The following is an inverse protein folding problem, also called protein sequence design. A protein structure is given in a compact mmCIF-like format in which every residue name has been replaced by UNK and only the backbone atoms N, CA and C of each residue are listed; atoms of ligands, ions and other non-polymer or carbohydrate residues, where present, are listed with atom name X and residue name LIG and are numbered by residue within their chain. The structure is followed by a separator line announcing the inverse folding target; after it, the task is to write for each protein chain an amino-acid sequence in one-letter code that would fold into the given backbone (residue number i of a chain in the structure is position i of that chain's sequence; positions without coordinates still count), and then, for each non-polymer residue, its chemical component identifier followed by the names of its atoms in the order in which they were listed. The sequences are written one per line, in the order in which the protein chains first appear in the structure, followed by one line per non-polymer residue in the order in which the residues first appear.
data_IF_036594320681
#
_entry.id   IF_036594320681
#
_cell.length_a   1.000
_cell.length_b   1.000
_cell.length_c   1.000
_cell.angle_alpha   90.00
_cell.angle_beta   90.00
_cell.angle_gamma   90.00
#
_symmetry.space_group_name_H-M   'P 1'
#
loop_
_entity.id
_entity.type
_entity.pdbx_description
1 polymer ?
#
# COMPACT_ATOMS: atom_id res chain seq x y z
N UNK A 1 -0.79 -21.56 -7.52
CA UNK A 1 -0.59 -20.61 -8.78
C UNK A 1 -0.98 -19.40 -7.97
N UNK A 2 -0.65 -18.49 -8.24
CA UNK A 2 -0.97 -16.98 -8.66
C UNK A 2 -0.94 -16.10 -10.00
N UNK A 3 -1.98 -15.40 -10.03
CA UNK A 3 -1.84 -14.40 -11.82
C UNK A 3 -0.63 -13.98 -12.14
N UNK A 4 0.00 -14.22 -13.05
CA UNK A 4 0.82 -13.86 -13.78
C UNK A 4 1.30 -12.19 -13.52
N UNK A 5 0.50 -11.58 -14.05
CA UNK A 5 0.58 -10.01 -14.02
C UNK A 5 0.82 -9.65 -13.02
N UNK A 6 -0.03 -9.87 -11.51
CA UNK A 6 0.57 -9.91 -10.01
C UNK A 6 1.56 -10.46 -9.60
N UNK A 7 2.07 -11.57 -9.82
CA UNK A 7 3.73 -12.15 -9.82
C UNK A 7 5.03 -11.61 -10.53
N UNK A 8 4.81 -10.61 -11.82
CA UNK A 8 5.90 -10.29 -12.91
C UNK A 8 6.05 -8.92 -11.72
N UNK A 9 4.90 -8.47 -11.64
CA UNK A 9 4.95 -7.01 -10.85
C UNK A 9 5.84 -7.34 -9.75
N UNK A 10 5.29 -8.27 -9.25
CA UNK A 10 5.78 -8.59 -7.35
C UNK A 10 7.54 -9.17 -7.65
N UNK A 11 7.34 -9.82 -8.69
CA UNK A 11 9.33 -10.77 -8.64
C UNK A 11 10.40 -10.26 -10.15
N UNK A 12 9.90 -9.27 -10.67
CA UNK A 12 10.94 -8.79 -11.90
C UNK A 12 11.49 -7.70 -11.17
N UNK A 13 12.63 -7.84 -11.82
CA UNK A 13 13.72 -6.82 -11.29
C UNK A 13 14.40 -6.33 -13.17
N UNK A 14 14.93 -5.06 -12.77
CA UNK A 14 15.93 -5.10 -14.20
C UNK A 14 16.72 -3.97 -13.22
N UNK A 15 17.79 -4.52 -14.35
CA UNK A 15 19.57 -4.50 -13.74
C UNK A 15 20.24 -2.42 -13.98
N UNK A 16 19.39 -2.01 -15.08
CA UNK A 16 19.18 -1.52 -15.63
C UNK A 16 18.65 -0.15 -14.85
N UNK A 17 17.54 -0.14 -14.48
CA UNK A 17 16.90 0.85 -13.17
C UNK A 17 17.68 0.36 -11.80
N UNK A 18 18.17 1.95 -11.33
CA UNK A 18 18.49 2.21 -9.92
C UNK A 18 17.44 1.71 -9.01
N UNK A 19 15.95 1.89 -9.16
CA UNK A 19 15.48 1.75 -8.43
C UNK A 19 14.44 0.14 -8.47
N UNK A 20 14.46 -0.29 -9.98
CA UNK A 20 14.21 -1.59 -10.25
C UNK A 20 15.03 -2.73 -9.97
N UNK A 21 16.77 -2.45 -9.95
CA UNK A 21 17.58 -3.45 -9.79
C UNK A 21 17.54 -4.54 -9.07
N UNK A 22 16.12 -4.65 -8.03
CA UNK A 22 16.10 -5.50 -6.79
C UNK A 22 14.39 -5.59 -6.85
N UNK A 23 13.52 -6.82 -7.17
CA UNK A 23 12.17 -6.80 -7.08
C UNK A 23 11.50 -6.48 -5.98
N UNK A 24 10.16 -5.82 -6.53
CA UNK A 24 9.39 -5.22 -4.82
C UNK A 24 9.29 -6.59 -3.87
N UNK A 25 9.38 -7.58 -4.33
CA UNK A 25 9.52 -8.66 -3.11
C UNK A 25 10.68 -8.61 -2.61
N UNK A 26 11.84 -8.62 -3.20
CA UNK A 26 13.12 -8.64 -2.50
C UNK A 26 13.38 -7.47 -1.38
N UNK A 27 12.63 -6.30 -1.93
CA UNK A 27 12.88 -4.92 -0.78
C UNK A 27 11.91 -4.89 0.29
N UNK A 28 10.89 -6.02 -0.02
CA UNK A 28 10.08 -5.79 1.37
C UNK A 28 10.50 -6.59 2.65
N UNK A 29 11.23 -8.08 1.27
CA UNK A 29 11.38 -8.75 2.16
C UNK A 29 12.82 -8.71 3.28
N UNK A 30 13.90 -7.38 2.38
CA UNK A 30 14.77 -7.29 3.02
C UNK A 30 14.80 -6.39 4.33
N UNK A 31 13.52 -5.38 4.30
CA UNK A 31 13.11 -4.29 5.37
C UNK A 31 12.60 -5.08 6.13
N UNK A 32 11.70 -6.14 6.14
CA UNK A 32 11.20 -6.95 7.15
C UNK A 32 12.16 -7.43 7.83
N UNK A 33 12.60 -8.17 7.37
CA UNK A 33 13.87 -8.41 8.09
C UNK A 33 15.09 -7.91 8.85
N UNK A 34 15.26 -6.95 8.60
CA UNK A 34 15.44 -5.79 9.12
C UNK A 34 15.26 -5.13 10.11
N UNK A 35 13.89 -4.97 10.22
CA UNK A 35 12.99 -4.25 11.22
C UNK A 35 12.73 -5.05 12.41
N UNK A 36 12.58 -6.80 12.03
CA UNK A 36 12.06 -7.79 12.75
C UNK A 36 13.23 -7.90 13.11
N UNK A 37 14.40 -8.10 12.54
CA UNK A 37 15.26 -8.58 13.64
C UNK A 37 15.74 -6.84 14.71
N UNK A 38 15.77 -5.84 14.45
CA UNK A 38 15.73 -4.72 15.03
C UNK A 38 15.34 -4.69 16.71
N UNK A 39 13.71 -5.07 16.67
CA UNK A 39 12.51 -4.91 17.29
C UNK A 39 13.45 -6.13 18.78
N UNK A 40 13.03 -7.80 17.33
CA UNK A 40 13.37 -8.87 18.14
C UNK A 40 14.68 -8.41 18.95
N UNK A 41 15.83 -8.38 18.66
CA UNK A 41 16.70 -7.88 19.90
C UNK A 41 16.41 -7.04 20.48
N UNK A 42 15.53 -6.33 20.48
CA UNK A 42 15.06 -5.47 21.65
C UNK A 42 14.15 -6.03 22.86
N UNK A 43 13.76 -7.10 22.40
CA UNK A 43 12.64 -8.11 23.31
C UNK A 43 11.16 -7.30 23.35
N UNK A 44 10.81 -6.54 22.32
CA UNK A 44 9.60 -5.92 21.52
C UNK A 44 8.61 -6.76 20.88
N UNK A 45 7.68 -7.05 20.78
CA UNK A 45 6.89 -7.63 20.21
C UNK A 45 6.26 -7.30 18.77
N UNK A 46 6.70 -7.60 17.67
CA UNK A 46 6.50 -7.41 16.13
C UNK A 46 5.30 -7.46 15.83
N UNK A 47 4.27 -7.17 15.43
CA UNK A 47 3.10 -7.65 14.22
C UNK A 47 3.59 -6.60 13.00
N UNK A 48 3.14 -7.45 12.09
CA UNK A 48 2.91 -6.94 10.58
C UNK A 48 1.63 -7.17 9.79
N UNK A 49 1.10 -5.85 9.46
CA UNK A 49 -0.08 -5.67 8.72
C UNK A 49 0.14 -5.00 7.30
N UNK A 50 -0.25 -6.05 6.31
CA UNK A 50 -0.09 -5.61 4.85
C UNK A 50 -1.44 -4.53 4.33
N UNK A 51 -1.48 -3.82 4.05
CA UNK A 51 -2.84 -3.53 3.58
C UNK A 51 -2.86 -2.71 1.73
N UNK A 52 -3.61 -2.60 1.13
CA UNK A 52 -3.07 -2.45 -0.12
C UNK A 52 -4.63 -2.28 -0.77
N UNK A 53 -5.14 -1.18 -1.93
CA UNK A 53 -6.01 -1.13 -2.61
C UNK A 53 -6.04 -1.56 -4.18
N UNK A 54 -7.29 -2.56 -4.51
CA UNK A 54 -7.19 -2.78 -6.00
C UNK A 54 -6.07 -3.93 -6.03
N UNK A 55 -4.75 -3.70 -7.19
CA UNK A 55 -4.19 -4.44 -7.37
C UNK A 55 -2.82 -4.06 -5.85
N UNK A 56 -2.72 -2.77 -5.39
CA UNK A 56 -1.98 -2.97 -4.02
C UNK A 56 -2.04 -4.31 -3.21
N UNK A 57 -3.72 -4.10 -3.35
CA UNK A 57 -4.40 -5.54 -2.05
C UNK A 57 -3.73 -6.82 -2.64
N UNK A 58 -3.88 -7.26 -3.87
CA UNK A 58 -2.98 -8.44 -4.67
C UNK A 58 -1.50 -8.12 -4.20
N UNK A 59 -0.77 -7.59 -3.72
CA UNK A 59 0.57 -7.15 -3.77
C UNK A 59 0.66 -7.46 -2.29
N UNK A 60 -0.41 -6.91 -1.39
CA UNK A 60 -0.28 -6.91 0.30
C UNK A 60 -0.43 -8.48 0.27
N UNK A 61 -1.47 -9.48 -0.28
CA UNK A 61 -1.53 -10.25 -0.01
C UNK A 61 -0.77 -11.58 -0.49
N UNK A 62 0.36 -11.14 -1.32
CA UNK A 62 1.76 -11.64 -1.78
C UNK A 62 2.84 -11.71 -0.72
N UNK A 63 3.13 -10.40 -0.47
CA UNK A 63 3.99 -9.92 0.81
C UNK A 63 3.29 -10.46 1.99
N UNK A 64 2.20 -10.66 2.34
CA UNK A 64 1.68 -10.91 3.48
C UNK A 64 2.14 -12.94 3.19
N UNK A 65 1.96 -13.58 2.13
CA UNK A 65 2.07 -14.92 2.38
C UNK A 65 4.00 -15.24 2.63
N UNK A 66 4.45 -14.22 1.81
CA UNK A 66 5.93 -14.63 1.85
C UNK A 66 6.31 -14.22 3.58
N UNK A 67 6.46 -13.35 4.02
CA UNK A 67 6.68 -12.42 5.21
C UNK A 67 6.04 -13.65 6.60
N UNK A 68 4.80 -14.37 5.90
CA UNK A 68 4.61 -15.20 7.23
C UNK A 68 5.64 -16.51 7.35
N UNK A 69 6.14 -16.71 5.80
CA UNK A 69 6.54 -17.92 5.29
C UNK A 69 8.00 -17.77 5.81
N UNK A 70 9.13 -16.57 5.92
CA UNK A 70 10.12 -16.27 6.63
C UNK A 70 10.49 -15.73 7.54
N UNK A 71 9.15 -15.58 8.36
CA UNK A 71 9.11 -15.06 9.93
C UNK A 71 7.72 -15.49 10.68
N UNK A 72 8.15 -17.22 10.61
CA UNK A 72 7.01 -18.09 11.05
C UNK A 72 6.68 -17.45 12.81
N UNK A 73 7.26 -16.76 13.54
CA UNK A 73 7.11 -16.63 14.98
C UNK A 73 6.24 -15.10 15.06
N UNK A 74 6.60 -14.47 13.72
CA UNK A 74 5.42 -13.03 13.78
C UNK A 74 4.10 -12.83 13.11
N UNK A 75 3.25 -12.69 13.65
CA UNK A 75 2.15 -12.70 13.45
C UNK A 75 2.11 -11.26 12.26
N UNK A 76 1.19 -12.35 11.36
CA UNK A 76 1.06 -11.42 10.18
C UNK A 76 -0.59 -11.37 9.47
N UNK A 77 -0.84 -9.57 9.36
CA UNK A 77 -2.28 -9.80 8.98
C UNK A 77 -1.96 -8.62 7.35
N UNK A 78 -3.19 -9.07 6.95
CA UNK A 78 -3.93 -8.20 5.21
C UNK A 78 -4.95 -7.69 5.60
N UNK A 79 -5.28 -6.40 5.13
CA UNK A 79 -6.37 -5.77 5.59
C UNK A 79 -6.63 -5.50 4.13
N UNK A 80 -7.28 -5.53 3.60
CA UNK A 80 -7.11 -5.15 1.46
C UNK A 80 -8.58 -4.46 1.17
N UNK A 81 -8.82 -3.68 0.25
CA UNK A 81 -9.63 -3.52 -0.27
C UNK A 81 -9.93 -3.36 -1.82
N UNK A 82 -10.83 -3.73 -2.00
CA UNK A 82 -11.30 -3.93 -3.76
C UNK A 82 -10.44 -4.72 -4.26
N UNK A 83 -9.80 -5.76 -3.37
CA UNK A 83 -8.58 -6.17 -4.07
C UNK A 83 -9.01 -7.80 -5.03
N UNK A 84 -8.13 -7.87 -6.15
CA UNK A 84 -8.83 -9.10 -6.90
C UNK A 84 -8.12 -10.14 -6.52
N UNK A 85 -8.67 -11.17 -7.52
CA UNK A 85 -8.16 -12.92 -7.03
C UNK A 85 -7.10 -12.91 -7.23
N UNK A 86 -6.23 -13.49 -6.37
CA UNK A 86 -4.78 -13.49 -6.43
C UNK A 86 -4.50 -14.58 -7.14
N UNK A 87 -4.92 -15.81 -7.03
CA UNK A 87 -4.89 -17.41 -7.00
C UNK A 87 -5.28 -18.41 -7.04
N UNK A 88 -5.14 -19.26 -6.51
CA UNK A 88 -5.90 -20.49 -6.57
C UNK A 88 -6.28 -21.08 -5.17
N UNK A 89 -6.74 -22.09 -5.18
CA UNK A 89 -6.75 -22.86 -3.70
C UNK A 89 -5.66 -23.21 -3.19
N UNK A 90 -4.30 -23.61 -3.32
CA UNK A 90 -3.10 -23.45 -3.08
C UNK A 90 -2.43 -22.54 -2.18
N UNK A 91 -2.78 -21.23 -3.07
CA UNK A 91 -2.32 -20.33 -2.68
C UNK A 91 -3.14 -19.82 -1.36
N UNK A 92 -4.14 -19.49 -1.30
CA UNK A 92 -5.52 -19.49 -0.19
C UNK A 92 -5.14 -20.48 0.55
N UNK A 93 -4.52 -21.39 0.60
CA UNK A 93 -4.05 -22.92 1.40
C UNK A 93 -2.54 -22.32 2.56
N UNK A 94 -2.07 -21.86 1.65
CA UNK A 94 -0.65 -20.87 1.88
C UNK A 94 -0.80 -20.03 2.70
N UNK A 95 -1.81 -19.29 2.67
CA UNK A 95 -2.23 -18.23 3.69
C UNK A 95 -2.61 -18.83 5.03
N UNK A 96 -3.49 -19.64 4.99
CA UNK A 96 -4.60 -20.26 6.16
C UNK A 96 -3.26 -20.68 7.01
N UNK A 97 -2.96 -21.66 6.40
CA UNK A 97 -2.02 -23.31 7.35
C UNK A 97 -0.66 -22.43 7.70
N UNK A 98 -0.42 -20.97 7.52
CA UNK A 98 0.13 -19.73 7.95
C UNK A 98 0.13 -19.19 9.14
N UNK A 99 -0.97 -19.44 9.80
CA UNK A 99 -1.77 -18.33 10.26
C UNK A 99 -2.28 -17.11 10.09
N UNK A 100 -1.87 -16.60 8.53
CA UNK A 100 -2.30 -15.28 7.98
C UNK A 100 -3.75 -14.59 8.25
N UNK A 101 -3.77 -13.65 9.17
CA UNK A 101 -5.04 -13.12 9.55
C UNK A 101 -5.21 -12.11 8.07
N UNK A 102 -6.49 -12.94 7.39
CA UNK A 102 -6.81 -11.67 6.27
C UNK A 102 -8.37 -11.33 6.28
N UNK A 103 -8.38 -10.32 5.96
CA UNK A 103 -9.63 -9.64 5.87
C UNK A 103 -9.43 -8.87 4.68
N UNK A 104 -10.82 -8.95 4.06
CA UNK A 104 -10.58 -8.52 2.52
C UNK A 104 -12.28 -7.60 2.53
N UNK A 105 -11.98 -6.20 2.40
CA UNK A 105 -13.13 -5.35 2.21
C UNK A 105 -13.67 -5.20 0.53
N UNK A 106 -14.54 -5.54 0.84
CA UNK A 106 -15.45 -5.23 -1.01
C UNK A 106 -16.26 -4.52 -0.88
N UNK A 107 -16.70 -3.66 -2.13
CA UNK A 107 -18.00 -2.53 -2.27
C UNK A 107 -18.77 -3.98 -2.78
N UNK A 108 -19.78 -3.72 -1.70
CA UNK A 108 -21.37 -3.92 -2.65
C UNK A 108 -22.00 -2.79 -3.43
N UNK A 109 -23.07 -3.08 -4.33
CA UNK A 109 -23.19 -2.47 -5.06
C UNK A 109 -24.89 -2.34 -3.96
N UNK A 110 -24.92 -0.83 -3.62
CA UNK A 110 -26.16 -0.68 -2.94
C UNK A 110 -26.03 1.11 -2.67
N UNK A 111 -26.75 1.56 -1.74
CA UNK A 111 -26.63 3.03 -1.35
C UNK A 111 -25.94 3.36 -0.28
N UNK A 112 -25.42 4.47 -0.17
CA UNK A 112 -24.29 4.56 0.82
C UNK A 112 -25.41 4.82 2.79
N UNK A 113 -25.14 3.94 3.72
CA UNK A 113 -26.08 4.05 4.72
C UNK A 113 -25.17 4.49 5.79
N UNK A 114 -25.55 5.72 6.13
CA UNK A 114 -24.59 6.11 7.47
C UNK A 114 -25.35 5.73 8.87
N UNK A 115 -24.26 5.25 9.50
CA UNK A 115 -24.43 4.56 10.81
C UNK A 115 -24.34 5.39 11.97
N UNK A 116 -25.27 5.31 12.63
CA UNK A 116 -25.31 6.08 14.26
C UNK A 116 -24.32 5.73 14.69
N UNK A 117 -23.49 6.60 15.26
CA UNK A 117 -22.66 6.66 16.09
C UNK A 117 -20.60 5.95 14.86
N UNK A 118 -20.96 6.22 14.04
CA UNK A 118 -19.76 5.59 12.82
C UNK A 118 -18.43 6.73 13.22
N UNK A 119 -17.20 6.66 13.32
CA UNK A 119 -16.25 7.75 13.66
C UNK A 119 -16.91 8.69 11.99
N UNK A 120 -16.43 9.94 12.84
CA UNK A 120 -16.88 11.08 11.35
C UNK A 120 -15.78 11.25 10.81
N UNK A 121 -15.85 11.03 9.82
CA UNK A 121 -14.86 10.81 8.16
C UNK A 121 -15.36 12.04 7.42
N UNK A 122 -14.97 13.02 6.82
CA UNK A 122 -15.39 13.90 5.60
C UNK A 122 -15.66 13.17 4.66
N UNK A 123 -16.92 13.56 4.16
CA UNK A 123 -17.47 12.96 3.37
C UNK A 123 -16.96 13.29 2.06
N UNK A 124 -16.26 14.57 2.10
CA UNK A 124 -15.30 15.23 0.68
C UNK A 124 -14.28 13.86 0.56
N UNK A 125 -13.78 13.02 1.36
CA UNK A 125 -13.27 12.31 0.80
C UNK A 125 -13.28 10.80 -0.62
N UNK A 126 -14.02 11.24 -0.19
CA UNK A 126 -15.18 9.95 -1.52
C UNK A 126 -14.97 10.99 -2.93
N UNK A 127 -15.03 12.01 -3.05
CA UNK A 127 -14.88 12.43 -4.47
C UNK A 127 -13.50 13.11 -4.47
N UNK A 128 -12.49 12.56 -3.82
CA UNK A 128 -11.01 12.62 -3.81
C UNK A 128 -10.61 12.26 -5.13
N UNK A 129 -11.02 11.22 -5.92
CA UNK A 129 -10.69 10.88 -7.04
C UNK A 129 -12.11 10.35 -7.58
N UNK A 130 -13.13 10.46 -7.24
CA UNK A 130 -14.57 9.84 -8.16
C UNK A 130 -15.37 11.47 -8.07
N UNK A 131 -16.43 10.69 -8.72
CA UNK A 131 -17.66 11.72 -8.24
C UNK A 131 -18.98 10.86 -8.21
N UNK A 132 -19.13 9.94 -6.62
CA UNK A 132 -19.60 9.56 -6.50
C UNK A 132 -20.70 10.02 -5.53
N UNK A 133 -20.28 11.04 -5.26
CA UNK A 133 -21.12 12.00 -4.19
C UNK A 133 -22.59 13.05 -5.20
N UNK A 134 -23.64 12.87 -4.22
CA UNK A 134 -24.81 13.60 -4.93
C UNK A 134 -24.32 15.30 -4.90
N UNK A 135 -24.77 16.05 -6.16
CA UNK A 135 -24.31 17.41 -6.01
C UNK A 135 -24.99 17.96 -5.32
N UNK A 136 -26.08 17.54 -4.54
CA UNK A 136 -26.62 18.59 -3.25
C UNK A 136 -25.56 18.76 -1.89
N UNK A 137 -24.47 17.69 -1.68
CA UNK A 137 -23.37 17.60 -1.11
C UNK A 137 -22.73 19.09 -1.28
N UNK A 138 -22.56 19.69 -2.21
CA UNK A 138 -22.00 20.64 -2.81
C UNK A 138 -20.63 20.74 -3.06
N UNK A 139 -20.08 19.39 -2.69
CA UNK A 139 -18.19 18.89 -2.89
C UNK A 139 -18.30 18.53 -4.55
N UNK A 140 -17.13 19.10 -4.64
CA UNK A 140 -16.60 19.16 -6.36
C UNK A 140 -16.10 17.73 -7.06
N UNK A 141 -16.47 16.88 -7.58
CA UNK A 141 -16.00 15.97 -8.14
C UNK A 141 -14.30 15.83 -9.09
N UNK A 142 -13.73 14.80 -8.11
CA UNK A 142 -12.15 14.38 -8.57
C UNK A 142 -11.37 15.93 -8.03
N UNK A 143 -12.20 15.95 -6.83
CA UNK A 143 -10.94 17.47 -6.64
C UNK A 143 -9.99 17.93 -5.99
N UNK A 144 -9.12 16.65 -5.93
CA UNK A 144 -7.80 16.03 -5.22
C UNK A 144 -6.71 16.80 -6.49
N UNK A 145 -6.32 18.12 -6.42
CA UNK A 145 -5.18 17.86 -7.27
C UNK A 145 -3.71 18.73 -6.38
N UNK A 146 -2.47 18.71 -6.71
CA UNK A 146 -1.76 20.10 -6.77
C UNK A 146 -2.41 21.30 -6.68
N UNK A 147 -2.31 21.98 -6.24
CA UNK A 147 -2.04 23.38 -6.65
C UNK A 147 -1.39 24.07 -8.01
N UNK A 148 -2.29 24.22 -8.54
CA UNK A 148 -2.03 24.60 -10.76
C UNK A 148 -1.58 23.34 -10.96
N UNK A 149 -2.00 22.35 -10.54
CA UNK A 149 -1.27 21.18 -11.33
C UNK A 149 0.41 20.68 -10.79
N UNK A 150 0.95 21.11 -9.65
CA UNK A 150 2.28 21.29 -9.56
C UNK A 150 2.90 22.46 -9.66
N UNK A 151 2.50 23.18 -10.83
CA UNK A 151 3.55 24.57 -11.28
C UNK A 151 3.42 25.43 -10.46
N UNK A 152 4.75 25.90 -10.53
CA UNK A 152 5.09 27.45 -9.68
C UNK A 152 5.59 28.54 -10.47
N UNK A 153 6.03 29.29 -9.40
CA UNK A 153 6.14 30.48 -10.43
C UNK A 153 7.95 30.81 -9.67
N UNK A 154 8.86 30.92 -10.86
CA UNK A 154 10.14 31.05 -10.59
C UNK A 154 10.30 32.91 -10.12
N UNK A 155 11.48 33.09 -9.80
CA UNK A 155 11.77 34.51 -9.79
C UNK A 155 11.31 35.75 -11.06
N UNK A 156 11.40 34.75 -12.34
CA UNK A 156 11.18 35.61 -13.58
C UNK A 156 9.78 35.85 -13.45
N UNK A 157 8.90 35.36 -12.62
CA UNK A 157 7.77 35.37 -12.63
C UNK A 157 6.76 33.97 -13.81
N UNK A 158 8.15 33.32 -14.63
CA UNK A 158 7.46 32.27 -15.50
C UNK A 158 6.94 31.09 -14.80
N UNK A 159 5.54 30.57 -15.16
CA UNK A 159 5.44 29.09 -14.98
C UNK A 159 6.20 28.06 -15.09
N UNK A 160 6.74 27.29 -14.01
CA UNK A 160 7.60 26.14 -14.18
C UNK A 160 7.27 24.72 -13.53
N UNK A 161 6.99 23.74 -14.31
CA UNK A 161 7.17 22.72 -13.01
C UNK A 161 8.64 22.68 -12.26
N UNK A 162 8.46 22.46 -10.99
CA UNK A 162 9.63 22.43 -10.18
C UNK A 162 10.33 21.10 -9.98
N UNK A 163 11.31 21.22 -9.42
CA UNK A 163 11.56 19.43 -9.57
C UNK A 163 10.96 18.99 -8.76
N UNK A 164 11.08 17.40 -8.85
CA UNK A 164 10.31 16.55 -7.91
C UNK A 164 11.25 16.99 -6.34
N UNK A 165 10.49 16.89 -5.39
CA UNK A 165 10.85 17.23 -3.84
C UNK A 165 11.40 15.63 -3.50
N UNK A 166 13.13 15.77 -2.87
CA UNK A 166 13.62 14.43 -2.81
C UNK A 166 12.74 13.50 -1.74
N UNK A 167 12.03 13.90 -1.12
CA UNK A 167 10.84 12.60 -0.33
C UNK A 167 10.05 11.75 -0.98
N UNK A 168 9.82 12.80 -2.38
CA UNK A 168 8.85 12.28 -3.31
C UNK A 168 9.39 11.29 -4.30
N UNK A 169 10.71 11.63 -4.44
CA UNK A 169 11.31 10.59 -5.26
C UNK A 169 11.54 9.37 -4.81
N UNK A 170 11.68 8.36 -5.98
CA UNK A 170 11.59 6.79 -5.82
C UNK A 170 12.99 6.87 -5.29
N UNK A 171 13.17 6.51 -3.81
CA UNK A 171 14.79 6.10 -2.65
C UNK A 171 15.12 5.39 -2.29
N UNK A 172 15.74 4.70 -2.50
CA UNK A 172 16.26 3.50 -1.36
C UNK A 172 16.15 4.06 0.45
N UNK A 173 15.15 4.64 0.66
CA UNK A 173 14.98 4.94 2.41
C UNK A 173 15.25 3.98 2.95
N UNK A 174 16.10 3.21 3.26
CA UNK A 174 16.17 2.17 4.27
C UNK A 174 16.00 3.50 5.62
N UNK A 175 15.42 3.58 6.26
CA UNK A 175 15.09 4.45 7.81
C UNK A 175 16.05 4.08 8.55
N UNK A 176 17.30 5.18 9.08
CA UNK A 176 17.94 4.71 10.03
C UNK A 176 17.38 4.16 11.51
N UNK A 177 17.79 2.99 11.89
CA UNK A 177 17.31 1.97 12.95
C UNK A 177 17.23 3.10 13.81
N UNK A 178 18.34 3.95 14.18
CA UNK A 178 18.12 5.52 15.69
C UNK A 178 16.74 6.16 15.38
N UNK A 179 16.41 6.28 14.08
CA UNK A 179 15.44 7.50 13.97
C UNK A 179 14.15 6.43 14.61
N UNK A 180 14.06 5.10 14.54
CA UNK A 180 13.21 3.82 15.23
C UNK A 180 12.90 3.92 16.54
N UNK A 181 14.02 4.82 17.10
CA UNK A 181 14.23 4.36 18.55
C UNK A 181 13.69 5.36 19.77
#
# INVERSE_FOLDING_TARGET
MVAEGFHTLYTSSNAGNKYGARSARDQVADELKRLVGHFGKRGEKVHVTFTGHSLGGALALLSARDAAAAHPDVPVRAVTFSAPRVGNRAFSGGLTSRNVSVLRVESAAGEFRREDGAPRRDVALVNKRSAMLRDTEGIPEKWSQTANKGLQRDGSGRWVLPERERDDMPANDVLPLSELD
#
